data_IF_331409647881
#
_entry.id   IF_331409647881
#
_cell.length_a   1.000
_cell.length_b   1.000
_cell.length_c   1.000
_cell.angle_alpha   90.00
_cell.angle_beta   90.00
_cell.angle_gamma   90.00
#
_symmetry.space_group_name_H-M   'P 1'
#
loop_
_entity.id
_entity.type
_entity.pdbx_description
1 polymer ?
#
# COMPACT_ATOMS: atom_id res chain seq x y z
N UNK A 1 24.51 -67.56 9.89
CA UNK A 1 23.27 -68.21 10.21
C UNK A 1 23.88 -69.31 10.19
N UNK A 2 24.08 -70.24 9.34
CA UNK A 2 24.65 -71.71 9.10
C UNK A 2 26.05 -71.79 10.48
N UNK A 3 26.52 -71.33 10.82
CA UNK A 3 27.60 -71.76 11.78
C UNK A 3 26.43 -71.75 13.78
N UNK A 4 25.43 -70.97 13.77
CA UNK A 4 24.73 -71.30 14.92
C UNK A 4 23.86 -72.15 14.93
N UNK A 5 23.19 -72.56 13.09
CA UNK A 5 22.70 -74.03 13.32
C UNK A 5 23.70 -75.00 13.29
N UNK A 6 25.11 -75.12 12.62
CA UNK A 6 26.19 -75.84 13.31
C UNK A 6 25.72 -76.63 14.62
N UNK A 7 26.17 -75.39 15.60
CA UNK A 7 26.23 -75.51 16.91
C UNK A 7 24.94 -76.22 17.44
N UNK A 8 23.29 -75.75 17.17
CA UNK A 8 22.47 -76.48 17.41
C UNK A 8 22.26 -77.84 16.53
N UNK A 9 22.34 -78.01 16.12
CA UNK A 9 22.52 -79.50 15.55
C UNK A 9 23.79 -80.51 15.93
N UNK A 10 24.61 -79.78 16.44
CA UNK A 10 25.86 -80.66 16.77
C UNK A 10 25.35 -80.91 18.47
N UNK A 11 24.81 -79.69 19.49
CA UNK A 11 24.52 -79.92 20.47
C UNK A 11 22.89 -80.94 20.83
N UNK A 12 22.22 -81.00 19.58
CA UNK A 12 20.90 -81.77 19.25
C UNK A 12 21.79 -83.32 18.99
N UNK A 13 23.40 -83.95 17.94
CA UNK A 13 23.50 -84.64 18.05
C UNK A 13 23.94 -85.69 19.06
N UNK A 14 24.57 -84.48 20.16
CA UNK A 14 24.98 -85.36 21.78
C UNK A 14 23.92 -85.82 22.71
N UNK A 15 22.51 -85.46 22.53
CA UNK A 15 21.41 -85.75 22.93
C UNK A 15 20.89 -87.09 22.38
N UNK A 16 21.13 -87.87 21.27
CA UNK A 16 21.26 -89.36 20.45
C UNK A 16 21.63 -90.34 21.26
N UNK A 17 20.65 -91.11 21.33
CA UNK A 17 20.96 -92.53 22.07
C UNK A 17 22.08 -93.32 21.79
N UNK A 18 22.88 -93.18 20.58
CA UNK A 18 24.39 -93.43 20.09
C UNK A 18 25.42 -92.84 21.48
N UNK A 19 25.26 -92.16 22.08
CA UNK A 19 26.02 -91.25 22.72
C UNK A 19 25.88 -91.58 23.99
N UNK A 20 25.07 -92.71 24.44
CA UNK A 20 24.80 -93.13 25.95
C UNK A 20 26.05 -94.44 26.09
N UNK A 21 27.04 -94.70 25.81
CA UNK A 21 27.91 -95.85 25.44
C UNK A 21 29.25 -95.22 26.44
N UNK A 22 29.10 -93.48 26.23
CA UNK A 22 30.17 -92.35 26.42
C UNK A 22 30.23 -92.20 27.76
N UNK A 23 31.64 -92.06 28.03
CA UNK A 23 32.08 -91.58 29.17
C UNK A 23 30.99 -89.70 29.72
N UNK A 24 30.11 -89.49 30.46
CA UNK A 24 29.51 -88.72 31.13
C UNK A 24 30.68 -87.79 31.02
N UNK A 25 31.72 -87.30 31.33
CA UNK A 25 32.74 -86.37 31.44
C UNK A 25 32.73 -85.61 30.05
N UNK A 26 33.25 -86.47 29.22
CA UNK A 26 32.98 -86.00 28.18
C UNK A 26 32.46 -85.35 27.19
N UNK A 27 30.77 -85.79 27.27
CA UNK A 27 29.85 -85.23 26.98
C UNK A 27 29.69 -83.88 27.03
N UNK A 28 29.93 -83.73 28.69
CA UNK A 28 29.63 -82.53 29.36
C UNK A 28 30.73 -81.60 28.79
N UNK A 29 32.08 -82.04 28.95
CA UNK A 29 32.37 -80.73 28.40
C UNK A 29 32.50 -80.17 26.84
N UNK A 30 31.98 -81.15 26.18
CA UNK A 30 31.42 -81.05 24.46
C UNK A 30 31.02 -80.10 24.55
N UNK A 31 29.65 -80.37 24.95
CA UNK A 31 28.47 -79.62 25.46
C UNK A 31 28.41 -78.33 26.01
N UNK A 32 29.53 -78.36 26.89
CA UNK A 32 29.68 -77.08 27.61
C UNK A 32 30.71 -76.27 26.92
N UNK A 33 31.29 -76.95 25.94
CA UNK A 33 32.02 -75.83 24.76
C UNK A 33 31.00 -75.36 23.69
N UNK A 34 30.42 -76.38 23.64
CA UNK A 34 29.14 -75.69 22.65
C UNK A 34 28.35 -74.96 22.95
N UNK A 35 27.84 -74.60 24.10
CA UNK A 35 26.68 -73.87 24.79
C UNK A 35 27.68 -72.21 24.91
N UNK A 36 29.03 -72.43 25.42
CA UNK A 36 29.57 -71.63 25.80
C UNK A 36 30.11 -70.94 24.26
N UNK A 37 30.37 -71.50 23.16
CA UNK A 37 30.32 -70.84 21.87
C UNK A 37 29.08 -69.91 21.37
N UNK A 38 27.63 -70.85 22.05
CA UNK A 38 26.53 -70.29 21.48
C UNK A 38 26.75 -68.88 22.16
N UNK A 39 26.70 -69.05 23.55
CA UNK A 39 26.21 -67.26 24.00
C UNK A 39 27.62 -66.72 23.59
N UNK A 40 28.67 -67.06 23.56
CA UNK A 40 29.34 -65.78 22.32
C UNK A 40 28.80 -65.44 20.93
N UNK A 41 28.32 -66.33 20.36
CA UNK A 41 27.37 -65.94 19.48
C UNK A 41 26.32 -64.69 19.13
N UNK A 42 26.16 -65.19 20.42
CA UNK A 42 24.39 -64.61 20.81
C UNK A 42 24.84 -62.69 21.58
N UNK A 43 26.44 -63.18 21.92
CA UNK A 43 26.33 -61.67 22.79
C UNK A 43 26.75 -61.10 21.66
N UNK A 44 28.00 -61.62 20.30
CA UNK A 44 28.14 -60.67 19.21
C UNK A 44 26.57 -60.38 18.32
N UNK A 45 26.02 -61.12 18.12
CA UNK A 45 25.10 -60.33 17.36
C UNK A 45 24.08 -59.08 18.42
N UNK A 46 24.00 -59.46 19.75
CA UNK A 46 23.52 -58.57 20.54
C UNK A 46 24.13 -56.62 20.14
N UNK A 47 25.46 -57.51 20.44
CA UNK A 47 26.25 -56.18 20.10
C UNK A 47 26.22 -55.05 18.56
N UNK A 48 26.07 -56.23 17.64
CA UNK A 48 26.10 -55.53 16.61
C UNK A 48 24.57 -55.18 16.04
N UNK A 49 23.29 -55.74 17.07
CA UNK A 49 22.22 -55.14 16.95
C UNK A 49 22.50 -53.61 17.40
N UNK A 50 22.69 -53.58 18.77
CA UNK A 50 23.34 -52.34 19.39
C UNK A 50 24.20 -50.95 18.68
N UNK A 51 24.83 -52.18 17.90
CA UNK A 51 25.63 -50.74 17.06
C UNK A 51 24.50 -50.37 15.98
N UNK A 52 23.92 -50.94 15.41
CA UNK A 52 23.27 -50.60 14.37
C UNK A 52 22.32 -49.69 14.82
N UNK A 53 21.71 -49.87 16.14
CA UNK A 53 20.17 -48.99 16.36
C UNK A 53 21.00 -47.43 16.62
N UNK A 54 22.54 -47.90 17.78
CA UNK A 54 23.28 -46.26 18.12
C UNK A 54 23.17 -45.68 16.46
N UNK A 55 23.56 -46.41 15.32
CA UNK A 55 24.70 -45.90 14.21
C UNK A 55 22.89 -45.28 13.42
N UNK A 56 22.34 -46.05 13.56
CA UNK A 56 20.74 -45.23 12.70
C UNK A 56 19.82 -44.10 13.96
N UNK A 57 20.73 -44.16 15.06
CA UNK A 57 19.55 -43.32 15.90
C UNK A 57 20.55 -41.81 15.91
N UNK A 58 22.20 -41.99 15.43
CA UNK A 58 22.73 -40.63 14.98
C UNK A 58 22.54 -40.22 14.19
N UNK A 59 22.34 -40.98 12.84
CA UNK A 59 21.68 -40.80 11.46
C UNK A 59 20.05 -39.73 11.33
N UNK A 60 19.67 -40.41 12.57
CA UNK A 60 17.64 -39.96 12.70
C UNK A 60 18.38 -38.96 13.34
N UNK A 61 18.98 -38.33 14.18
CA UNK A 61 19.68 -37.10 14.80
C UNK A 61 20.46 -35.69 13.69
N UNK A 62 21.06 -36.25 13.19
CA UNK A 62 21.27 -35.68 11.93
C UNK A 62 20.19 -35.15 11.13
N UNK A 63 19.73 -36.00 10.92
CA UNK A 63 18.24 -35.58 9.73
C UNK A 63 17.54 -34.75 10.40
N UNK A 64 16.85 -34.98 11.77
CA UNK A 64 16.21 -34.06 12.44
C UNK A 64 16.81 -32.91 12.75
N UNK A 65 17.73 -32.78 12.66
CA UNK A 65 18.58 -31.28 13.08
C UNK A 65 18.81 -30.40 11.53
N UNK A 66 19.06 -31.02 10.58
CA UNK A 66 18.95 -30.61 9.41
C UNK A 66 17.24 -29.86 8.66
N UNK A 67 16.61 -30.65 8.87
CA UNK A 67 15.18 -30.64 8.89
C UNK A 67 14.73 -28.95 9.57
N UNK A 68 15.07 -29.23 10.91
CA UNK A 68 15.01 -27.91 11.95
C UNK A 68 15.56 -26.99 11.42
N UNK A 69 17.09 -27.01 10.82
CA UNK A 69 17.40 -25.99 10.22
C UNK A 69 16.72 -25.61 8.45
N UNK A 70 15.91 -26.31 7.91
CA UNK A 70 15.45 -26.69 6.92
C UNK A 70 13.72 -25.33 6.75
N UNK A 71 13.10 -25.34 8.57
CA UNK A 71 11.96 -25.11 9.22
C UNK A 71 12.07 -23.47 9.48
N UNK A 72 13.42 -23.71 9.80
CA UNK A 72 13.84 -22.45 9.93
C UNK A 72 13.97 -20.93 8.68
N UNK A 73 14.71 -21.52 8.00
CA UNK A 73 15.05 -20.71 6.60
C UNK A 73 13.19 -20.87 5.98
N UNK A 74 13.28 -21.39 6.09
CA UNK A 74 11.17 -21.72 5.48
C UNK A 74 10.64 -20.31 5.67
N UNK A 75 10.60 -20.15 7.95
CA UNK A 75 9.99 -19.45 8.21
C UNK A 75 10.54 -18.28 7.94
N UNK A 76 11.77 -17.74 8.09
CA UNK A 76 12.34 -16.64 7.26
C UNK A 76 12.57 -16.36 6.28
N UNK A 77 11.76 -17.06 5.12
CA UNK A 77 11.60 -16.79 4.15
C UNK A 77 10.27 -15.98 3.48
N UNK A 78 9.46 -16.99 4.33
CA UNK A 78 8.08 -16.16 4.50
C UNK A 78 7.63 -15.06 4.87
N UNK A 79 8.51 -15.04 6.19
CA UNK A 79 8.74 -13.78 6.78
C UNK A 79 9.25 -12.80 6.02
N UNK A 80 10.25 -12.60 4.96
CA UNK A 80 10.85 -11.67 3.60
C UNK A 80 9.53 -11.53 2.91
N UNK A 81 9.11 -12.60 2.78
CA UNK A 81 7.82 -12.65 1.31
C UNK A 81 6.67 -11.63 1.60
N UNK A 82 6.42 -11.68 2.95
CA UNK A 82 5.64 -10.89 3.81
C UNK A 82 6.09 -9.36 3.95
N UNK A 83 7.06 -9.00 4.32
CA UNK A 83 7.69 -7.92 4.87
C UNK A 83 7.91 -7.26 3.42
N UNK A 84 8.32 -7.74 2.47
CA UNK A 84 8.46 -7.50 0.34
C UNK A 84 6.70 -7.19 -0.03
N UNK A 85 6.03 -8.04 0.34
CA UNK A 85 4.66 -7.55 -0.45
C UNK A 85 4.02 -6.42 0.64
N UNK A 86 4.20 -6.17 2.01
CA UNK A 86 4.16 -4.81 2.80
C UNK A 86 4.67 -3.77 2.20
N UNK A 87 5.50 -3.67 1.90
CA UNK A 87 6.51 -2.26 0.82
C UNK A 87 5.99 -2.30 -0.37
N UNK A 88 5.45 -3.30 -1.27
CA UNK A 88 4.57 -3.64 -2.45
C UNK A 88 3.50 -2.69 -2.10
N UNK A 89 2.86 -2.95 -1.63
CA UNK A 89 1.22 -2.42 -0.88
C UNK A 89 1.31 -0.66 -0.70
N UNK A 90 2.85 -0.33 -0.43
CA UNK A 90 2.27 1.28 -0.26
C UNK A 90 2.08 1.80 -1.58
N UNK A 91 0.80 2.53 -1.68
CA UNK A 91 0.32 2.98 -2.07
C UNK A 91 0.71 4.55 -1.91
N UNK A 92 1.23 5.19 -2.31
CA UNK A 92 1.65 6.86 -2.48
C UNK A 92 0.40 7.58 -3.37
N UNK A 93 -0.43 8.76 -2.52
CA UNK A 93 -1.08 9.23 -3.19
C UNK A 93 -0.93 10.01 -4.43
N UNK A 94 0.30 10.19 -4.89
CA UNK A 94 1.41 10.80 -5.59
C UNK A 94 0.77 9.94 -7.42
N UNK A 95 0.59 8.75 -7.21
CA UNK A 95 0.51 7.71 -8.10
C UNK A 95 -1.22 8.25 -8.60
N UNK A 96 -2.18 8.36 -7.71
CA UNK A 96 -3.72 8.63 -8.37
C UNK A 96 -3.67 10.60 -8.87
N UNK A 97 -2.62 11.08 -8.65
CA UNK A 97 -2.57 12.66 -8.69
C UNK A 97 -2.44 13.22 -10.27
N UNK A 98 -3.95 13.34 -11.01
CA UNK A 98 -3.52 14.02 -12.15
C UNK A 98 -2.51 15.35 -12.23
N UNK A 99 -1.64 14.62 -13.15
CA UNK A 99 -0.42 15.42 -14.04
C UNK A 99 -0.97 15.62 -15.45
N UNK A 100 -0.52 17.08 -15.62
CA UNK A 100 0.10 17.25 -16.93
C UNK A 100 0.74 15.95 -17.52
N UNK A 101 0.06 16.33 -19.20
CA UNK A 101 0.83 15.34 -19.87
C UNK A 101 2.08 15.18 -20.36
N UNK A 102 3.08 14.74 -20.94
CA UNK A 102 4.66 14.78 -20.99
C UNK A 102 5.05 15.82 -21.55
N UNK A 103 3.95 15.92 -22.87
CA UNK A 103 4.42 17.23 -24.17
C UNK A 103 3.54 18.33 -23.73
N UNK A 104 2.79 18.72 -22.83
CA UNK A 104 2.37 19.96 -21.88
C UNK A 104 3.80 20.44 -21.12
N UNK A 105 4.16 19.26 -20.17
CA UNK A 105 5.11 19.58 -19.31
C UNK A 105 6.22 19.50 -20.05
N UNK A 106 6.42 19.22 -21.19
CA UNK A 106 7.77 19.67 -21.79
C UNK A 106 7.75 21.24 -22.45
N UNK A 107 6.30 21.75 -22.35
CA UNK A 107 6.52 23.23 -22.98
C UNK A 107 6.36 24.03 -22.25
N UNK A 108 5.49 23.96 -21.05
CA UNK A 108 5.17 24.66 -20.19
C UNK A 108 6.44 24.61 -18.71
N UNK A 109 7.25 23.80 -18.59
CA UNK A 109 7.79 23.69 -17.30
C UNK A 109 8.92 24.30 -17.22
N UNK A 110 9.78 25.17 -16.28
CA UNK A 110 11.21 25.69 -16.40
C UNK A 110 11.90 24.99 -17.09
N UNK A 111 13.38 25.39 -17.22
CA UNK A 111 14.36 24.61 -18.45
C UNK A 111 15.12 24.09 -17.68
N UNK A 112 15.07 24.15 -15.95
CA UNK A 112 16.02 23.94 -14.60
C UNK A 112 15.36 22.27 -14.98
N UNK A 113 13.77 22.37 -14.90
CA UNK A 113 13.16 20.86 -14.55
C UNK A 113 13.26 19.92 -16.10
N UNK A 114 13.54 20.75 -17.28
CA UNK A 114 13.61 19.60 -18.27
C UNK A 114 15.11 19.12 -18.75
N UNK A 115 16.20 19.73 -17.95
CA UNK A 115 17.49 19.10 -18.46
C UNK A 115 17.01 17.76 -18.86
N UNK A 116 18.25 17.26 -19.99
CA UNK A 116 18.48 15.77 -20.93
C UNK A 116 18.69 15.11 -19.71
N UNK A 117 19.56 15.24 -18.67
CA UNK A 117 20.25 14.48 -17.64
C UNK A 117 18.89 14.07 -16.35
N UNK A 118 18.01 14.71 -16.30
CA UNK A 118 16.25 14.66 -15.98
C UNK A 118 15.43 13.93 -16.53
N UNK A 119 15.40 14.33 -17.77
CA UNK A 119 14.55 13.67 -18.71
C UNK A 119 15.01 12.18 -18.83
N UNK A 120 16.08 11.65 -18.64
CA UNK A 120 16.64 10.13 -18.63
C UNK A 120 16.15 9.62 -17.52
N UNK A 121 16.08 9.77 -16.48
CA UNK A 121 15.79 9.70 -15.19
C UNK A 121 14.49 10.01 -14.75
N UNK A 122 14.04 8.61 -14.74
CA UNK A 122 12.46 8.74 -14.73
C UNK A 122 11.73 8.91 -13.19
N UNK A 123 12.54 9.06 -12.15
CA UNK A 123 12.38 8.88 -10.47
C UNK A 123 12.73 10.98 -10.82
N UNK A 124 14.04 11.28 -11.46
CA UNK A 124 14.17 12.62 -11.22
C UNK A 124 12.64 13.55 -11.74
N UNK A 125 12.41 13.18 -13.13
CA UNK A 125 11.24 13.05 -14.72
C UNK A 125 9.83 13.67 -13.36
N UNK A 126 9.59 12.24 -12.71
CA UNK A 126 8.39 12.31 -11.72
C UNK A 126 8.36 13.53 -10.63
N UNK A 127 9.45 13.21 -9.57
CA UNK A 127 9.47 14.82 -8.72
C UNK A 127 9.16 16.28 -9.61
N UNK A 128 10.17 16.38 -10.69
CA UNK A 128 9.82 17.72 -11.24
C UNK A 128 8.67 17.86 -11.87
N UNK A 129 7.95 17.23 -12.56
CA UNK A 129 6.33 17.13 -12.83
C UNK A 129 5.73 17.18 -11.62
N UNK A 130 5.66 16.50 -10.52
CA UNK A 130 5.10 17.15 -9.11
C UNK A 130 5.39 18.47 -8.56
N UNK A 131 6.14 18.70 -8.92
CA UNK A 131 6.85 20.54 -8.18
C UNK A 131 6.40 21.12 -9.27
N UNK A 132 6.11 20.71 -10.36
CA UNK A 132 5.84 22.04 -11.37
C UNK A 132 4.08 21.93 -11.55
N UNK A 133 3.07 20.35 -10.99
CA UNK A 133 2.05 20.56 -11.00
C UNK A 133 1.42 21.22 -9.51
N UNK A 134 2.17 21.28 -8.48
CA UNK A 134 2.18 22.00 -7.15
C UNK A 134 2.62 23.17 -7.70
N UNK A 135 3.22 23.95 -8.37
CA UNK A 135 3.48 25.34 -8.20
C UNK A 135 2.33 25.96 -9.33
N UNK A 136 2.01 25.64 -10.62
CA UNK A 136 0.53 25.55 -10.79
C UNK A 136 -0.28 25.59 -10.41
N UNK A 137 -0.75 24.52 -9.75
CA UNK A 137 -2.04 24.96 -8.72
C UNK A 137 -1.67 25.71 -7.82
N UNK A 138 -1.09 26.20 -6.93
CA UNK A 138 -0.44 27.66 -6.08
C UNK A 138 -0.58 28.93 -6.98
N UNK A 139 -0.11 28.67 -7.77
CA UNK A 139 -0.42 30.23 -9.28
C UNK A 139 -1.88 30.21 -9.39
N UNK A 140 -2.69 29.24 -9.68
CA UNK A 140 -4.22 28.96 -10.23
C UNK A 140 -4.79 29.65 -8.76
N UNK A 141 -4.90 28.82 -7.36
CA UNK A 141 -5.69 29.39 -6.64
C UNK A 141 -4.91 30.46 -6.23
N UNK A 142 -4.32 31.19 -6.54
CA UNK A 142 -3.89 32.58 -6.17
C UNK A 142 -4.59 33.79 -6.98
N UNK A 143 -4.42 33.12 -8.34
CA UNK A 143 -5.41 33.75 -8.97
C UNK A 143 -6.52 34.12 -8.96
N UNK A 144 -7.15 32.84 -8.19
CA UNK A 144 -8.93 32.77 -8.32
C UNK A 144 -8.99 33.56 -6.69
N UNK A 145 -8.24 33.67 -5.87
CA UNK A 145 -8.71 34.34 -4.49
C UNK A 145 -8.60 35.73 -5.17
N UNK A 146 -7.84 35.92 -6.24
CA UNK A 146 -7.32 38.06 -6.48
C UNK A 146 -8.77 37.73 -7.03
N UNK A 147 -9.15 37.21 -8.50
CA UNK A 147 -10.70 37.28 -9.45
C UNK A 147 -11.44 37.45 -8.05
N UNK A 148 -11.64 36.61 -7.47
CA UNK A 148 -12.76 36.74 -5.90
C UNK A 148 -13.13 38.10 -5.16
N UNK A 149 -11.32 37.95 -4.93
CA UNK A 149 -11.75 39.21 -4.18
C UNK A 149 -12.16 40.88 -5.01
N UNK A 150 -11.67 41.03 -6.30
CA UNK A 150 -11.95 41.94 -7.44
C UNK A 150 -13.72 41.89 -7.93
N UNK A 151 -13.75 40.63 -7.86
CA UNK A 151 -15.40 40.23 -8.17
C UNK A 151 -16.01 40.91 -6.75
N UNK A 152 -15.60 40.46 -5.69
CA UNK A 152 -16.20 41.03 -4.39
C UNK A 152 -16.45 42.71 -4.05
N UNK A 153 -15.58 43.38 -4.51
CA UNK A 153 -15.04 44.93 -4.47
C UNK A 153 -16.11 45.59 -5.44
N UNK A 154 -15.97 44.88 -7.25
CA UNK A 154 -16.58 45.66 -7.96
C UNK A 154 -18.49 45.29 -7.64
N UNK A 155 -18.51 43.94 -7.01
CA UNK A 155 -20.19 43.94 -6.54
C UNK A 155 -20.62 44.98 -5.06
N UNK A 156 -19.65 45.32 -4.19
CA UNK A 156 -19.50 46.23 -3.57
C UNK A 156 -19.98 47.88 -4.16
N UNK A 157 -19.00 47.85 -5.23
CA UNK A 157 -18.77 49.06 -5.90
C UNK A 157 -20.36 49.70 -6.80
N UNK A 158 -20.70 48.47 -7.74
CA UNK A 158 -22.12 48.52 -7.80
C UNK A 158 -23.08 48.57 -7.11
N UNK A 159 -23.11 48.00 -5.75
CA UNK A 159 -24.36 48.09 -5.22
C UNK A 159 -24.35 49.38 -4.65
N UNK A 160 -23.05 50.33 -4.39
CA UNK A 160 -22.94 51.60 -3.95
C UNK A 160 -23.89 52.78 -4.88
N UNK A 161 -23.47 52.21 -6.19
CA UNK A 161 -23.67 53.08 -7.24
C UNK A 161 -25.20 53.02 -7.77
N UNK A 162 -26.15 51.84 -7.64
CA UNK A 162 -27.22 51.47 -7.48
C UNK A 162 -27.71 52.70 -6.54
N UNK A 163 -27.59 52.30 -5.38
CA UNK A 163 -27.84 53.30 -3.90
C UNK A 163 -28.00 54.88 -4.34
N UNK A 164 -26.83 54.78 -5.01
CA UNK A 164 -26.85 56.31 -5.29
C UNK A 164 -27.77 56.98 -6.72
N UNK A 165 -27.98 56.19 -7.49
CA UNK A 165 -28.98 56.39 -8.96
C UNK A 165 -29.92 56.35 -7.71
N UNK A 166 -30.71 55.18 -7.55
CA UNK A 166 -31.92 55.51 -6.57
C UNK A 166 -31.72 57.06 -5.62
N UNK A 167 -31.03 57.25 -5.29
CA UNK A 167 -30.93 58.75 -4.61
C UNK A 167 -31.44 59.56 -5.15
N UNK A 168 -30.44 59.83 -6.65
CA UNK A 168 -30.45 60.69 -8.14
C UNK A 168 -31.77 60.44 -8.08
N UNK A 169 -32.06 59.87 -8.80
CA UNK A 169 -33.50 59.74 -9.29
C UNK A 169 -35.14 59.87 -8.45
N UNK A 170 -34.77 59.61 -6.84
CA UNK A 170 -36.16 60.57 -5.96
C UNK A 170 -35.87 62.18 -5.89
N UNK A 171 -34.34 62.43 -6.20
CA UNK A 171 -34.39 63.75 -5.82
C UNK A 171 -35.04 64.44 -7.75
N UNK A 172 -34.56 63.98 -8.84
CA UNK A 172 -35.35 64.45 -9.87
C UNK A 172 -36.91 64.26 -10.00
N UNK A 173 -37.46 62.89 -9.17
CA UNK A 173 -38.57 63.02 -8.95
C UNK A 173 -39.52 64.08 -8.03
N UNK A 174 -38.58 64.32 -6.91
CA UNK A 174 -38.98 65.59 -6.36
C UNK A 174 -39.07 66.94 -7.26
N UNK A 175 -37.88 66.93 -7.80
CA UNK A 175 -37.79 68.32 -9.08
C UNK A 175 -38.61 68.57 -9.81
N UNK A 176 -39.00 67.48 -10.72
CA UNK A 176 -40.16 67.27 -11.41
C UNK A 176 -41.77 67.58 -10.96
N UNK A 177 -41.99 67.01 -9.77
CA UNK A 177 -43.12 67.88 -9.13
C UNK A 177 -43.05 68.83 -8.82
N UNK A 178 -42.01 69.22 -8.08
CA UNK A 178 -41.80 70.78 -7.66
C UNK A 178 -42.20 71.64 -9.15
N UNK A 179 -41.53 71.54 -10.41
CA UNK A 179 -42.09 72.25 -11.39
C UNK A 179 -43.04 72.42 -11.90
N UNK A 180 -43.67 70.96 -12.05
CA UNK A 180 -44.78 70.91 -12.43
C UNK A 180 -45.98 71.77 -11.57
N UNK A 181 -45.72 71.63 -9.77
CA UNK A 181 -46.44 72.64 -9.27
C UNK A 181 -46.41 74.19 -9.43
N UNK A 182 -44.93 74.61 -9.93
CA UNK A 182 -44.19 75.96 -10.33
C UNK A 182 -45.04 76.08 -11.28
N UNK A 183 -45.12 75.54 -12.48
CA UNK A 183 -46.06 75.39 -13.79
C UNK A 183 -47.36 75.78 -13.62
N UNK A 184 -47.95 74.99 -12.46
CA UNK A 184 -49.41 75.37 -12.65
C UNK A 184 -49.72 77.13 -11.75
N UNK A 185 -48.90 76.91 -11.07
CA UNK A 185 -48.72 78.15 -10.33
C UNK A 185 -48.28 79.53 -11.58
N UNK A 186 -47.48 79.53 -12.21
CA UNK A 186 -47.51 80.08 -13.45
C UNK A 186 -48.71 80.37 -14.49
N UNK A 187 -49.08 79.00 -14.75
CA UNK A 187 -50.36 79.08 -15.91
C UNK A 187 -51.61 79.92 -15.14
N UNK A 188 -51.58 79.70 -13.85
CA UNK A 188 -52.58 80.54 -13.01
C UNK A 188 -52.44 82.07 -13.28
N UNK A 189 -51.18 82.48 -13.37
CA UNK A 189 -50.59 83.98 -12.60
C UNK A 189 -51.07 84.12 -13.86
N UNK A 190 -50.49 83.52 -15.33
CA UNK A 190 -50.22 83.96 -16.93
C UNK A 190 -51.96 83.82 -17.41
N UNK A 191 -53.17 84.77 -16.95
CA UNK A 191 -54.20 84.87 -17.82
C UNK A 191 -53.60 85.02 -19.22
N UNK A 192 -54.94 84.41 -20.13
CA UNK A 192 -54.41 84.78 -21.77
C UNK A 192 -54.94 86.53 -21.56
N UNK A 193 -53.74 87.55 -22.27
CA UNK A 193 -54.06 88.49 -22.65
C UNK A 193 -55.78 88.56 -23.28
N UNK A 194 -56.89 89.16 -22.83
CA UNK A 194 -58.02 89.42 -23.22
C UNK A 194 -58.20 89.59 -24.08
N UNK A 195 -58.77 88.94 -24.75
CA UNK A 195 -59.20 89.65 -26.62
C UNK A 195 -59.82 90.75 -26.56
N UNK A 196 -59.53 91.77 -27.45
CA UNK A 196 -59.66 93.26 -27.70
C UNK A 196 -60.97 92.78 -28.99
N UNK A 197 -62.03 92.31 -28.26
CA UNK A 197 -63.49 93.12 -29.06
C UNK A 197 -64.18 92.99 -28.06
N UNK A 198 -65.18 93.83 -27.75
CA UNK A 198 -66.46 93.80 -27.54
C UNK A 198 -66.97 95.52 -27.03
N UNK A 199 -67.43 96.76 -27.82
CA UNK A 199 -68.50 97.23 -28.13
C UNK A 199 -68.00 98.44 -28.92
N UNK A 200 -69.02 99.02 -29.33
CA UNK A 200 -70.28 99.25 -29.54
C UNK A 200 -71.08 98.71 -30.45
N UNK A 201 -72.52 98.49 -30.82
CA UNK A 201 -73.54 99.78 -31.81
C UNK A 201 -75.01 98.96 -30.68
N UNK A 202 -75.43 100.70 -30.71
CA UNK A 202 -76.82 100.91 -30.34
C UNK A 202 -77.42 101.00 -29.25
#
# INVERSE_FOLDING_TARGET
MAEADQIIQQLRDLATPEYDAYDTEVIHIRASALISRSKALNRSANLATRTRKDATAIARQEMDQSYLGLQNLLYEKRHLEREIEKCRQFASVYQDVPLYPLEEFQRLAPEEARTSTVMENEHQLMLNRLSFELAERQRLDQKRKEMLNLKEELLKEGKLNSTKLDNVKTQIDMLVKTAFEIQKKVEDLVQPLPAADAMPTN
#
